data_IF_300556227519
#
_entry.id   IF_300556227519
#
_cell.length_a   1.000
_cell.length_b   1.000
_cell.length_c   1.000
_cell.angle_alpha   90.00
_cell.angle_beta   90.00
_cell.angle_gamma   90.00
#
_symmetry.space_group_name_H-M   'P 1'
#
loop_
_entity.id
_entity.type
_entity.pdbx_description
1 polymer ?
#
# COMPACT_ATOMS: atom_id res chain seq x y z
N UNK A 1 -28.00 11.88 23.21
CA UNK A 1 -27.33 11.19 23.64
C UNK A 1 -26.02 11.56 23.51
N UNK A 2 -25.16 11.85 24.58
CA UNK A 2 -23.85 12.39 24.65
C UNK A 2 -23.59 10.90 25.25
N UNK A 3 -22.64 10.42 24.06
CA UNK A 3 -21.94 9.41 24.37
C UNK A 3 -20.45 9.84 25.14
N UNK A 4 -19.85 8.54 26.10
CA UNK A 4 -18.66 8.95 27.14
C UNK A 4 -17.91 9.17 26.14
N UNK A 5 -16.90 9.38 26.74
CA UNK A 5 -15.31 9.96 26.31
C UNK A 5 -15.22 9.01 25.45
N UNK A 6 -14.55 8.59 24.40
CA UNK A 6 -14.50 7.87 23.09
C UNK A 6 -12.98 7.33 23.31
N UNK A 7 -12.27 7.97 24.24
CA UNK A 7 -10.83 7.91 25.06
C UNK A 7 -10.83 7.63 26.52
N UNK A 8 -10.05 6.40 26.83
CA UNK A 8 -9.94 5.63 28.54
C UNK A 8 -8.53 5.67 28.43
N UNK A 9 -8.18 6.37 28.89
CA UNK A 9 -6.16 6.69 29.52
C UNK A 9 -6.71 5.85 30.96
N UNK A 10 -5.07 4.92 31.68
CA UNK A 10 -5.12 4.02 32.66
C UNK A 10 -4.06 4.45 33.12
N UNK A 11 -3.72 5.07 34.14
CA UNK A 11 -2.20 4.68 34.33
C UNK A 11 -1.86 3.26 35.61
N UNK A 12 -1.53 2.78 35.08
CA UNK A 12 -1.19 1.40 35.06
C UNK A 12 0.16 1.46 36.15
N UNK A 13 0.41 2.46 36.79
CA UNK A 13 1.54 2.58 37.90
C UNK A 13 0.55 2.42 39.17
N UNK A 14 -0.60 3.53 38.84
CA UNK A 14 -1.64 3.93 39.85
C UNK A 14 -2.60 3.32 40.40
N UNK A 15 -3.30 2.25 39.31
CA UNK A 15 -4.40 1.91 38.98
C UNK A 15 -4.18 0.08 38.72
N UNK A 16 -5.29 -0.54 39.30
CA UNK A 16 -4.90 -2.35 39.01
C UNK A 16 -5.65 -2.37 37.48
N UNK A 17 -5.38 -2.97 36.62
CA UNK A 17 -5.95 -3.05 35.50
C UNK A 17 -7.79 -3.72 35.32
N UNK A 18 -8.97 -3.04 35.44
CA UNK A 18 -9.90 -3.17 35.75
C UNK A 18 -10.45 -3.59 34.54
N UNK A 19 -10.98 -4.47 34.30
CA UNK A 19 -11.81 -5.13 33.23
C UNK A 19 -13.44 -4.76 33.09
N UNK A 20 -13.35 -3.95 31.89
CA UNK A 20 -14.12 -3.18 31.69
C UNK A 20 -14.32 -3.54 30.19
N UNK A 21 -15.49 -3.40 29.75
CA UNK A 21 -16.14 -3.90 28.28
C UNK A 21 -16.19 -2.64 27.15
N UNK A 22 -14.84 -2.30 26.99
CA UNK A 22 -14.67 -0.81 26.70
C UNK A 22 -14.83 -0.72 24.72
N UNK A 23 -15.86 -1.80 24.45
CA UNK A 23 -16.71 -1.85 23.45
C UNK A 23 -16.52 -0.41 22.71
N UNK A 24 -16.86 0.77 23.05
CA UNK A 24 -17.19 1.57 22.50
C UNK A 24 -16.33 2.92 22.55
N UNK A 25 -15.10 2.43 23.11
CA UNK A 25 -13.92 3.34 23.47
C UNK A 25 -12.12 2.97 22.97
N UNK A 26 -11.45 3.61 22.65
CA UNK A 26 -9.99 2.93 22.78
C UNK A 26 -9.44 3.19 24.12
N UNK A 27 -8.80 2.17 24.41
CA UNK A 27 -8.62 2.07 25.94
C UNK A 27 -6.72 2.18 25.90
N UNK A 28 -6.43 2.84 26.33
CA UNK A 28 -4.57 3.29 26.50
C UNK A 28 -4.40 2.99 27.57
N UNK A 29 -3.05 2.24 27.88
CA UNK A 29 -2.33 2.23 29.51
C UNK A 29 -1.40 2.75 29.16
N UNK A 30 -0.65 3.35 30.23
CA UNK A 30 0.44 3.63 30.75
C UNK A 30 0.96 3.51 31.46
N UNK A 31 2.33 2.72 31.35
CA UNK A 31 3.37 2.31 32.81
C UNK A 31 4.75 2.98 32.64
N UNK A 32 5.40 3.38 33.99
CA UNK A 32 7.18 3.47 33.89
C UNK A 32 7.56 2.61 33.20
N UNK A 33 7.36 0.99 33.65
CA UNK A 33 7.78 -0.35 33.26
C UNK A 33 6.70 -0.88 32.84
N UNK A 34 7.05 -1.82 31.73
CA UNK A 34 6.10 -2.97 31.05
C UNK A 34 5.89 -4.04 32.36
N UNK A 35 4.13 -3.82 32.05
CA UNK A 35 3.34 -4.79 33.66
C UNK A 35 2.35 -5.84 32.76
N UNK A 36 1.85 -7.02 33.38
CA UNK A 36 1.01 -7.72 32.67
C UNK A 36 0.05 -6.84 33.12
N UNK A 37 -0.93 -6.49 31.71
CA UNK A 37 -2.57 -5.54 31.40
C UNK A 37 -3.35 -5.80 31.25
N UNK A 38 -3.05 -7.04 30.78
CA UNK A 38 -4.57 -8.34 29.75
C UNK A 38 -4.58 -7.78 28.69
N UNK A 39 -5.51 -8.18 27.97
CA UNK A 39 -5.66 -8.34 26.37
C UNK A 39 -7.07 -6.89 26.16
N UNK A 40 -6.87 -6.72 27.25
CA UNK A 40 -8.22 -5.25 26.98
C UNK A 40 -7.48 -3.94 26.81
N UNK A 41 -6.51 -3.92 26.41
CA UNK A 41 -6.02 -2.59 26.00
C UNK A 41 -5.94 -2.63 24.83
N UNK A 42 -6.06 -1.23 23.95
CA UNK A 42 -5.88 -1.52 22.48
C UNK A 42 -4.47 -0.74 22.17
N UNK A 43 -3.64 -0.27 23.20
CA UNK A 43 -2.06 0.28 23.10
C UNK A 43 -1.51 0.68 24.95
N UNK A 44 -0.26 -0.42 24.78
CA UNK A 44 0.45 0.01 26.20
C UNK A 44 1.65 1.20 25.89
N UNK A 45 1.63 1.76 26.63
CA UNK A 45 2.27 2.85 26.42
C UNK A 45 3.75 2.84 27.16
N UNK A 46 4.80 2.77 27.35
CA UNK A 46 5.89 3.15 28.39
C UNK A 46 7.14 4.21 27.65
N UNK A 47 7.94 4.45 29.02
CA UNK A 47 9.07 5.29 28.76
C UNK A 47 10.54 4.15 28.54
N UNK A 48 10.40 3.06 28.35
CA UNK A 48 11.26 2.09 28.40
C UNK A 48 11.94 2.12 26.63
N UNK A 49 12.91 2.00 26.25
CA UNK A 49 13.48 2.13 25.08
C UNK A 49 13.27 0.43 24.44
N UNK A 50 12.79 0.35 23.09
CA UNK A 50 12.41 -0.94 22.87
C UNK A 50 12.14 -2.42 23.79
N UNK A 51 10.45 -1.92 24.30
CA UNK A 51 10.10 -2.35 25.54
C UNK A 51 9.25 -3.92 24.63
N UNK A 52 9.56 -5.09 25.34
CA UNK A 52 8.58 -6.00 24.66
C UNK A 52 7.36 -6.30 24.14
N UNK A 53 6.94 -6.83 23.43
CA UNK A 53 5.19 -6.70 22.90
C UNK A 53 4.44 -7.37 24.18
N UNK A 54 3.53 -6.90 24.02
CA UNK A 54 3.16 -5.72 23.33
C UNK A 54 3.03 -4.27 23.30
N UNK A 55 4.06 -3.72 24.34
CA UNK A 55 4.05 -2.55 24.37
C UNK A 55 5.03 -1.60 23.45
N UNK A 56 4.71 -0.14 23.43
CA UNK A 56 5.80 0.72 22.23
C UNK A 56 5.90 1.30 23.17
N UNK A 57 7.05 1.86 22.74
CA UNK A 57 8.12 2.74 23.67
C UNK A 57 8.52 4.11 23.31
N UNK A 58 8.25 4.95 23.97
CA UNK A 58 8.31 6.21 23.51
C UNK A 58 8.64 7.16 24.80
N UNK A 59 9.53 8.45 24.27
CA UNK A 59 10.18 9.36 25.17
C UNK A 59 9.21 10.30 26.44
N UNK A 60 7.85 10.46 26.43
CA UNK A 60 6.86 10.48 27.27
C UNK A 60 5.67 9.74 26.68
N UNK A 61 5.63 8.95 27.48
CA UNK A 61 4.15 8.34 27.07
C UNK A 61 2.71 8.42 27.61
N UNK A 62 2.99 9.93 28.73
CA UNK A 62 1.91 10.74 29.18
C UNK A 62 1.56 11.40 27.90
N UNK A 63 2.55 12.24 27.44
CA UNK A 63 2.31 13.05 26.40
C UNK A 63 1.64 12.28 24.91
N UNK A 64 2.18 11.52 24.78
CA UNK A 64 1.80 10.72 23.86
C UNK A 64 0.55 10.01 23.91
N UNK A 65 -0.27 9.71 25.03
CA UNK A 65 -1.40 9.41 25.50
C UNK A 65 -2.18 10.79 25.10
N UNK A 66 -1.78 11.99 25.92
CA UNK A 66 -2.81 12.65 25.70
C UNK A 66 -3.19 13.13 23.91
N UNK A 67 -1.87 13.15 23.42
CA UNK A 67 -1.82 13.50 21.73
C UNK A 67 -2.63 12.41 21.23
N UNK A 68 -2.36 10.93 21.35
CA UNK A 68 -3.57 10.34 20.99
C UNK A 68 -5.36 10.90 21.15
N UNK A 69 -5.40 11.13 22.61
CA UNK A 69 -7.01 11.22 23.06
C UNK A 69 -7.62 12.74 22.60
N UNK A 70 -6.32 13.31 22.11
CA UNK A 70 -6.60 14.63 21.11
C UNK A 70 -7.10 13.90 19.71
N UNK A 71 -6.40 12.96 19.05
CA UNK A 71 -6.86 12.19 17.73
C UNK A 71 -8.13 11.63 17.72
N UNK A 72 -8.17 10.91 19.12
CA UNK A 72 -9.55 10.25 19.53
C UNK A 72 -10.99 10.74 19.22
N UNK A 73 -10.52 12.52 19.86
CA UNK A 73 -11.40 12.93 20.29
C UNK A 73 -12.06 13.64 18.41
N UNK A 74 -11.11 14.18 18.20
CA UNK A 74 -11.14 14.72 16.77
C UNK A 74 -12.16 13.30 15.67
N UNK A 75 -11.58 11.88 15.89
CA UNK A 75 -11.82 11.36 14.87
C UNK A 75 -12.26 10.48 15.54
N UNK A 76 -13.34 10.32 16.41
CA UNK A 76 -14.20 9.17 17.02
C UNK A 76 -14.55 8.19 16.43
N UNK A 77 -15.30 8.27 15.78
CA UNK A 77 -15.57 6.93 14.83
C UNK A 77 -14.17 6.55 13.95
N UNK A 78 -13.84 6.60 13.73
CA UNK A 78 -12.52 6.10 12.71
C UNK A 78 -11.51 5.72 13.52
N UNK A 79 -11.09 6.02 14.75
CA UNK A 79 -10.39 5.67 15.93
C UNK A 79 -10.98 4.28 17.49
N UNK A 80 -12.46 4.18 17.18
CA UNK A 80 -13.13 3.19 17.99
C UNK A 80 -13.22 1.97 16.66
N UNK A 81 -13.93 2.35 15.28
CA UNK A 81 -13.74 1.34 14.56
C UNK A 81 -12.43 0.72 14.36
N UNK A 82 -11.19 1.28 13.93
CA UNK A 82 -9.99 0.78 14.07
C UNK A 82 -9.35 -0.02 15.39
N UNK A 83 -9.96 0.14 16.25
CA UNK A 83 -9.57 -0.71 17.58
C UNK A 83 -10.35 -1.51 17.51
N UNK A 84 -11.90 -1.87 17.16
CA UNK A 84 -12.84 -2.74 17.37
C UNK A 84 -12.17 -3.87 16.03
N UNK A 85 -11.78 -2.88 14.76
CA UNK A 85 -11.34 -3.83 13.62
C UNK A 85 -10.13 -4.54 13.89
N UNK A 86 -9.40 -4.01 14.94
CA UNK A 86 -7.71 -5.04 15.00
C UNK A 86 -8.29 -5.62 16.27
N UNK A 87 -8.91 -6.07 17.07
CA UNK A 87 -9.59 -7.11 18.58
C UNK A 87 -10.55 -8.03 17.72
N UNK A 88 -11.13 -8.18 16.75
CA UNK A 88 -11.94 -8.50 16.39
C UNK A 88 -11.17 -9.74 14.94
N UNK A 89 -10.05 -8.79 14.18
CA UNK A 89 -9.19 -9.74 13.48
C UNK A 89 -8.80 -10.69 14.12
N UNK A 90 -8.43 -10.82 15.43
CA UNK A 90 -7.53 -11.86 16.26
C UNK A 90 -8.41 -13.10 16.23
N UNK A 91 -9.68 -12.83 16.52
CA UNK A 91 -11.01 -13.95 15.98
C UNK A 91 -11.60 -14.94 14.77
N UNK A 92 -11.31 -14.00 13.91
CA UNK A 92 -11.39 -14.55 12.35
C UNK A 92 -10.27 -14.88 11.44
N UNK A 93 -10.54 -15.75 10.58
CA UNK A 93 -9.45 -16.14 9.42
C UNK A 93 -8.92 -15.21 9.07
N UNK A 94 -8.11 -15.00 8.26
CA UNK A 94 -7.13 -14.18 7.50
C UNK A 94 -7.61 -13.70 6.25
N UNK A 95 -8.58 -14.65 5.82
CA UNK A 95 -9.55 -14.12 4.62
C UNK A 95 -10.70 -13.44 5.12
N UNK A 96 -11.18 -13.43 6.09
CA UNK A 96 -12.22 -12.80 6.60
C UNK A 96 -11.88 -11.47 7.39
N UNK A 97 -10.53 -11.01 8.33
CA UNK A 97 -10.02 -9.84 8.29
C UNK A 97 -9.99 -8.84 7.11
N UNK A 98 -9.64 -9.53 5.79
CA UNK A 98 -9.83 -7.93 4.72
C UNK A 98 -11.58 -7.74 4.37
N UNK A 99 -12.67 -8.22 4.88
CA UNK A 99 -13.72 -8.35 4.39
C UNK A 99 -13.80 -6.77 5.89
N UNK A 100 -13.85 -8.02 7.16
CA UNK A 100 -14.35 -6.81 8.56
C UNK A 100 -13.25 -5.38 8.10
N UNK A 101 -12.45 -5.40 7.88
CA UNK A 101 -11.36 -4.29 7.31
C UNK A 101 -12.64 -3.79 6.21
N UNK A 102 -12.52 -4.40 4.69
CA UNK A 102 -13.71 -3.10 3.96
C UNK A 102 -15.11 -3.35 4.50
N UNK A 103 -15.82 -3.87 5.22
CA UNK A 103 -16.79 -3.24 5.56
C UNK A 103 -16.72 -2.21 6.62
N UNK A 104 -15.66 -2.21 7.23
CA UNK A 104 -15.92 -0.96 8.48
C UNK A 104 -14.88 0.43 7.76
N UNK A 105 -14.56 0.44 6.93
CA UNK A 105 -13.43 1.41 5.98
C UNK A 105 -14.85 1.90 5.11
N UNK A 106 -16.14 0.81 4.49
CA UNK A 106 -17.17 1.64 3.86
C UNK A 106 -17.92 2.03 4.66
N UNK A 107 -18.14 1.85 5.68
CA UNK A 107 -18.90 2.45 6.46
C UNK A 107 -18.29 4.10 6.87
N UNK A 108 -17.23 3.94 7.37
CA UNK A 108 -16.79 5.12 7.84
C UNK A 108 -16.73 6.22 6.60
N UNK A 109 -16.34 5.86 5.02
CA UNK A 109 -16.51 6.52 3.83
C UNK A 109 -17.60 7.59 3.50
N UNK A 110 -18.80 7.10 4.79
CA UNK A 110 -20.21 7.89 4.90
C UNK A 110 -20.17 8.58 6.01
N UNK A 111 -19.23 8.71 6.90
CA UNK A 111 -19.05 9.00 8.20
C UNK A 111 -18.91 10.74 8.10
N UNK A 112 -19.20 11.40 9.18
CA UNK A 112 -18.92 12.35 9.29
C UNK A 112 -17.34 13.06 9.66
N UNK A 113 -16.38 12.35 9.98
CA UNK A 113 -15.00 12.69 9.97
C UNK A 113 -14.45 12.81 8.17
N UNK A 114 -14.84 11.83 7.55
CA UNK A 114 -14.10 11.66 6.36
C UNK A 114 -15.11 12.89 5.17
N UNK A 115 -16.14 13.06 5.42
CA UNK A 115 -17.06 14.31 4.83
C UNK A 115 -16.20 15.47 5.46
N UNK A 116 -15.89 15.95 6.62
CA UNK A 116 -15.78 16.76 6.82
C UNK A 116 -14.04 17.10 6.42
N UNK A 117 -13.42 16.05 6.64
CA UNK A 117 -11.74 15.69 6.07
C UNK A 117 -11.52 16.40 4.22
N UNK A 118 -12.90 15.55 3.11
CA UNK A 118 -13.31 16.23 2.41
C UNK A 118 -12.97 17.37 2.19
N UNK A 119 -14.01 17.96 2.94
CA UNK A 119 -14.16 19.30 2.69
C UNK A 119 -13.54 20.40 3.12
N UNK A 120 -12.34 20.21 3.97
CA UNK A 120 -10.81 20.74 4.31
C UNK A 120 -10.10 20.28 2.94
N UNK A 121 -10.00 19.44 2.61
CA UNK A 121 -9.21 18.65 1.58
C UNK A 121 -8.50 19.70 0.27
N UNK A 122 -7.76 20.01 -0.13
CA UNK A 122 -7.60 20.52 -1.31
C UNK A 122 -7.91 19.89 -2.54
N UNK A 123 -8.34 19.88 -3.52
CA UNK A 123 -8.57 19.60 -4.59
C UNK A 123 -7.66 18.99 -5.52
N UNK A 124 -7.62 17.68 -5.90
CA UNK A 124 -6.45 17.50 -6.70
C UNK A 124 -6.87 16.61 -8.29
N UNK A 125 -6.18 16.99 -9.00
CA UNK A 125 -6.54 15.93 -10.25
C UNK A 125 -6.00 15.04 -10.46
N UNK A 126 -6.80 13.75 -10.83
CA UNK A 126 -6.41 12.54 -11.02
C UNK A 126 -5.08 12.27 -12.25
N UNK A 127 -4.10 11.74 -11.81
CA UNK A 127 -3.16 11.67 -13.05
C UNK A 127 -3.08 9.97 -13.46
N UNK A 128 -4.15 9.44 -14.20
CA UNK A 128 -3.78 8.00 -14.61
C UNK A 128 -2.26 7.94 -15.26
N UNK A 129 -2.23 6.54 -15.18
CA UNK A 129 -0.90 5.63 -16.40
C UNK A 129 -1.49 4.74 -16.79
N UNK A 130 -1.17 4.67 -18.52
CA UNK A 130 -1.24 3.85 -19.15
C UNK A 130 -1.15 2.13 -18.52
N UNK A 131 0.35 2.25 -17.98
CA UNK A 131 0.96 1.71 -17.44
C UNK A 131 1.10 1.59 -15.83
N UNK A 132 0.56 1.39 -15.04
CA UNK A 132 1.11 1.85 -13.30
C UNK A 132 1.65 1.21 -12.63
N UNK A 133 1.64 -0.53 -13.35
CA UNK A 133 2.36 -1.53 -12.46
C UNK A 133 3.08 -2.46 -13.88
N UNK A 134 4.21 -1.73 -13.88
CA UNK A 134 5.49 -3.23 -14.39
C UNK A 134 5.52 -4.73 -14.50
N UNK A 135 5.52 -5.42 -15.23
CA UNK A 135 5.96 -6.83 -14.59
C UNK A 135 7.40 -7.19 -15.64
N UNK A 136 8.26 -8.10 -15.54
CA UNK A 136 9.11 -8.53 -15.38
C UNK A 136 9.50 -9.83 -15.05
N UNK A 137 9.37 -11.07 -15.90
CA UNK A 137 10.10 -12.48 -15.43
C UNK A 137 11.21 -12.89 -16.45
N UNK A 138 11.77 -13.31 -15.53
CA UNK A 138 13.23 -13.96 -15.33
C UNK A 138 13.13 -15.20 -14.68
N UNK A 139 12.91 -16.33 -15.51
CA UNK A 139 12.98 -17.73 -15.43
C UNK A 139 12.28 -17.82 -13.87
N UNK A 140 12.52 -18.18 -12.65
CA UNK A 140 11.52 -18.44 -11.57
C UNK A 140 11.27 -17.14 -11.16
N UNK A 141 11.40 -15.78 -11.18
CA UNK A 141 11.35 -14.58 -10.41
C UNK A 141 10.47 -14.16 -11.73
N UNK A 142 9.50 -13.12 -10.59
CA UNK A 142 9.05 -12.10 -11.31
C UNK A 142 9.36 -11.10 -10.42
N UNK A 143 9.32 -9.56 -11.11
CA UNK A 143 9.78 -8.45 -10.38
C UNK A 143 7.92 -7.96 -10.84
N UNK A 144 7.68 -6.93 -10.12
CA UNK A 144 6.43 -6.30 -9.81
C UNK A 144 6.77 -5.02 -9.72
N UNK A 145 6.44 -4.02 -10.67
CA UNK A 145 7.24 -2.50 -10.15
C UNK A 145 5.68 -1.64 -10.15
N UNK A 146 5.15 -0.90 -9.31
CA UNK A 146 4.31 0.60 -9.34
C UNK A 146 5.27 1.32 -9.88
N UNK A 147 4.57 1.64 -10.61
CA UNK A 147 5.10 2.82 -11.76
C UNK A 147 4.45 3.83 -12.01
N UNK A 148 4.13 4.90 -11.49
CA UNK A 148 3.52 6.36 -11.43
C UNK A 148 4.68 6.66 -10.73
N UNK A 149 5.67 7.47 -11.07
CA UNK A 149 6.73 7.94 -10.15
C UNK A 149 6.46 9.52 -10.25
N UNK A 150 5.59 10.51 -10.68
CA UNK A 150 5.26 11.58 -10.96
C UNK A 150 4.17 12.21 -9.26
N UNK A 151 3.55 11.11 -9.47
CA UNK A 151 2.91 10.99 -7.85
C UNK A 151 3.50 10.34 -7.01
N UNK A 152 4.49 9.79 -6.87
CA UNK A 152 5.21 9.30 -5.51
C UNK A 152 4.72 7.44 -5.99
N UNK A 153 4.14 7.03 -6.89
CA UNK A 153 3.09 5.50 -6.70
C UNK A 153 2.14 5.94 -6.56
N UNK A 154 1.50 6.86 -5.80
CA UNK A 154 0.28 6.91 -5.78
C UNK A 154 -0.78 5.63 -5.87
N UNK A 155 -1.86 5.02 -5.10
CA UNK A 155 -2.26 3.91 -5.17
C UNK A 155 -3.68 4.24 -5.84
N UNK A 156 -3.98 4.30 -7.26
CA UNK A 156 -5.34 4.22 -7.53
C UNK A 156 -5.87 3.17 -8.16
N UNK A 157 -7.76 3.03 -8.48
CA UNK A 157 -7.99 1.97 -9.07
C UNK A 157 -7.11 1.21 -10.24
N UNK A 158 -6.48 1.99 -11.21
CA UNK A 158 -5.97 1.42 -12.24
C UNK A 158 -4.58 1.00 -11.82
N UNK A 159 -3.71 1.15 -11.22
CA UNK A 159 -3.05 1.06 -10.32
C UNK A 159 -3.40 -0.55 -9.46
N UNK A 160 -4.62 -0.69 -8.78
CA UNK A 160 -5.32 -1.62 -8.06
C UNK A 160 -5.82 -3.13 -9.10
N UNK A 161 -5.86 -2.77 -9.81
CA UNK A 161 -6.29 -3.45 -11.35
C UNK A 161 -4.97 -3.69 -11.70
N UNK A 162 -4.34 -3.04 -11.96
CA UNK A 162 -2.94 -3.48 -13.25
C UNK A 162 -1.99 -4.89 -11.76
N UNK A 163 -2.03 -4.45 -10.36
CA UNK A 163 -1.13 -4.95 -9.13
C UNK A 163 -2.48 -6.55 -9.14
N UNK A 164 -3.52 -6.35 -9.07
CA UNK A 164 -4.49 -7.77 -9.22
C UNK A 164 -4.10 -8.28 -10.31
N UNK A 165 -3.46 -7.82 -11.80
CA UNK A 165 -3.36 -8.64 -13.00
C UNK A 165 -2.24 -9.34 -12.83
N UNK A 166 -1.13 -8.63 -12.01
CA UNK A 166 0.11 -9.20 -11.56
C UNK A 166 0.13 -10.42 -10.91
N UNK A 167 -0.29 -10.12 -9.68
CA UNK A 167 -0.22 -11.22 -8.57
C UNK A 167 -1.21 -12.19 -8.95
N UNK A 168 -1.85 -12.50 -9.89
CA UNK A 168 -3.03 -12.98 -10.77
C UNK A 168 -2.14 -14.48 -11.46
N UNK A 169 -0.85 -13.51 -11.96
CA UNK A 169 -0.10 -14.71 -12.63
C UNK A 169 1.68 -15.16 -11.60
N UNK A 170 1.73 -14.76 -10.73
CA UNK A 170 2.39 -15.19 -9.30
C UNK A 170 1.39 -16.00 -8.98
N UNK A 171 0.02 -16.28 -8.65
CA UNK A 171 -1.00 -17.40 -7.68
C UNK A 171 -1.03 -18.37 -9.04
N UNK A 172 -1.37 -17.84 -10.15
CA UNK A 172 -1.50 -19.03 -11.08
C UNK A 172 -0.78 -19.94 -11.61
N UNK A 173 1.10 -19.67 -11.86
CA UNK A 173 1.97 -19.96 -12.40
C UNK A 173 2.64 -20.74 -11.26
N UNK A 174 3.17 -21.90 -10.54
CA UNK A 174 3.57 -22.59 -9.88
C UNK A 174 5.73 -22.41 -9.92
N UNK A 175 5.58 -22.29 -11.36
CA UNK A 175 7.10 -22.14 -11.87
C UNK A 175 7.31 -20.68 -11.49
N UNK A 176 6.65 -19.70 -11.11
CA UNK A 176 7.54 -18.64 -9.92
C UNK A 176 7.53 -18.91 -8.77
N UNK A 177 8.52 -19.50 -8.51
CA UNK A 177 9.44 -18.81 -7.13
C UNK A 177 9.60 -18.20 -6.52
N UNK A 178 9.64 -17.29 -7.09
CA UNK A 178 10.18 -15.79 -6.32
C UNK A 178 9.23 -14.01 -7.08
N UNK A 179 8.71 -13.53 -6.02
CA UNK A 179 7.51 -12.11 -6.57
C UNK A 179 8.88 -11.47 -5.79
N UNK A 180 9.04 -10.30 -6.32
CA UNK A 180 9.45 -8.77 -5.60
C UNK A 180 8.96 -8.00 -6.24
N UNK A 181 8.24 -7.23 -5.22
CA UNK A 181 7.67 -5.90 -5.21
C UNK A 181 8.83 -4.70 -4.70
N UNK A 182 8.60 -3.80 -6.25
CA UNK A 182 9.37 -2.48 -6.26
C UNK A 182 8.16 -0.98 -6.12
N UNK A 183 9.08 -0.30 -6.12
CA UNK A 183 8.65 1.20 -6.60
C UNK A 183 9.25 2.02 -7.57
N UNK A 184 8.91 2.56 -8.74
CA UNK A 184 9.56 3.19 -9.42
C UNK A 184 10.08 4.71 -9.10
N UNK A 185 11.03 5.59 -9.54
CA UNK A 185 11.35 6.63 -8.64
C UNK A 185 11.44 6.75 -7.31
N UNK A 186 11.79 8.01 -6.85
CA UNK A 186 11.75 8.90 -5.11
C UNK A 186 10.95 7.99 -4.14
N UNK A 187 10.10 7.15 -4.24
CA UNK A 187 9.51 6.02 -3.23
C UNK A 187 8.69 4.97 -4.31
N UNK A 188 8.97 4.52 -2.50
CA UNK A 188 8.20 2.83 -2.73
C UNK A 188 6.46 2.85 -3.24
N UNK A 189 6.08 3.42 -2.23
CA UNK A 189 4.37 4.24 -2.28
C UNK A 189 3.82 4.82 -1.22
N UNK A 190 3.20 6.14 -2.28
CA UNK A 190 2.66 6.64 -1.20
C UNK A 190 1.51 7.00 -0.42
N UNK A 191 1.13 5.39 -1.04
CA UNK A 191 -0.89 5.34 -0.41
C UNK A 191 -2.17 5.43 -1.53
N UNK A 192 -2.77 5.47 -0.94
CA UNK A 192 -4.05 5.86 -1.21
C UNK A 192 -3.88 7.58 -2.01
N UNK A 193 -4.57 7.23 -3.82
CA UNK A 193 -4.61 7.80 -4.39
C UNK A 193 -5.71 9.18 -3.71
N UNK A 194 -5.10 10.49 -3.40
CA UNK A 194 -5.88 11.61 -2.57
C UNK A 194 -7.13 12.11 -3.33
N UNK A 195 -6.83 11.74 -5.16
CA UNK A 195 -7.65 12.93 -6.04
C UNK A 195 -8.99 11.61 -6.35
N UNK A 196 -8.97 9.82 -6.10
CA UNK A 196 -10.23 9.50 -5.79
C UNK A 196 -11.07 9.45 -4.88
N UNK A 197 -10.09 9.73 -3.34
CA UNK A 197 -11.25 10.18 -1.98
C UNK A 197 -11.75 10.72 -2.56
N UNK A 198 -13.34 10.15 -1.82
CA UNK A 198 -14.56 10.74 -2.30
C UNK A 198 -15.47 10.76 -3.65
N UNK A 199 -14.69 10.36 -4.48
CA UNK A 199 -15.50 9.83 -5.88
C UNK A 199 -16.94 8.95 -5.83
N UNK A 200 -16.24 7.48 -4.88
CA UNK A 200 -17.42 6.60 -4.48
C UNK A 200 -18.60 7.41 -3.60
N UNK A 201 -19.76 7.37 -4.57
CA UNK A 201 -21.17 7.96 -3.93
C UNK A 201 -21.87 6.13 -3.57
N UNK A 202 -21.43 5.26 -3.50
CA UNK A 202 -21.77 3.68 -3.13
C UNK A 202 -21.35 3.37 -2.40
N UNK A 203 -20.87 3.06 -0.71
CA UNK A 203 -19.93 2.52 -0.52
C UNK A 203 -20.06 1.45 -0.34
N UNK A 204 -21.48 1.03 -0.59
CA UNK A 204 -21.84 -0.86 -0.48
C UNK A 204 -21.04 -1.27 -1.78
N UNK A 205 -21.25 -0.40 -2.77
CA UNK A 205 -20.52 -1.17 -4.15
C UNK A 205 -18.79 -0.81 -4.08
N UNK A 206 -18.53 -0.13 -3.34
CA UNK A 206 -16.94 0.12 -2.88
C UNK A 206 -16.57 -0.89 -2.19
N UNK A 207 -17.73 -1.55 -1.62
CA UNK A 207 -16.73 -2.57 -0.47
C UNK A 207 -17.08 -4.06 -1.49
N UNK A 208 -18.06 -4.25 -1.74
CA UNK A 208 -18.09 -5.51 -2.57
C UNK A 208 -17.11 -5.32 -4.17
N UNK A 209 -16.49 -4.16 -4.62
CA UNK A 209 -15.28 -4.05 -5.57
C UNK A 209 -14.11 -4.56 -4.89
N UNK A 210 -13.84 -3.99 -3.11
CA UNK A 210 -12.68 -3.89 -2.68
C UNK A 210 -12.32 -5.49 -2.30
N UNK A 211 -13.51 -6.32 -1.95
CA UNK A 211 -13.44 -7.63 -1.75
C UNK A 211 -13.31 -8.42 -3.05
N UNK A 212 -13.59 -7.99 -4.23
CA UNK A 212 -13.53 -9.04 -5.50
C UNK A 212 -12.31 -8.73 -5.97
N UNK A 213 -11.73 -7.36 -5.86
CA UNK A 213 -10.43 -7.11 -6.61
C UNK A 213 -9.69 -6.51 -6.07
N UNK A 214 -9.31 -7.66 -4.99
CA UNK A 214 -8.45 -7.50 -3.46
C UNK A 214 -7.13 -8.12 -3.64
N UNK A 215 -5.86 -6.99 -4.32
CA UNK A 215 -4.46 -7.09 -4.15
C UNK A 215 -4.33 -7.90 -3.26
N UNK A 216 -4.44 -7.25 -1.74
CA UNK A 216 -4.60 -8.35 -0.17
C UNK A 216 -4.77 -9.65 -0.45
N UNK A 217 -5.47 -9.58 -0.90
CA UNK A 217 -5.77 -11.50 -0.92
C UNK A 217 -4.93 -12.15 -2.10
N UNK A 218 -5.00 -11.49 -3.15
CA UNK A 218 -4.18 -12.32 -4.00
C UNK A 218 -2.36 -12.18 -2.81
N UNK A 219 -1.79 -11.24 -1.98
CA UNK A 219 -0.35 -10.85 -1.45
C UNK A 219 -0.82 -12.05 -0.71
N UNK A 220 -2.10 -12.37 0.42
CA UNK A 220 -2.16 -13.35 1.47
C UNK A 220 -1.75 -14.49 0.72
N UNK A 221 -2.15 -15.27 -0.60
CA UNK A 221 -1.90 -16.30 -0.96
C UNK A 221 -0.46 -16.64 -1.17
N UNK A 222 -0.01 -15.79 -2.38
CA UNK A 222 1.55 -15.64 -2.89
C UNK A 222 2.14 -15.14 -1.97
N UNK A 223 2.02 -14.47 -0.77
CA UNK A 223 3.18 -14.17 0.03
C UNK A 223 4.61 -14.23 0.04
N UNK A 224 4.23 -15.90 0.90
CA UNK A 224 5.73 -16.36 1.21
C UNK A 224 6.92 -16.63 -0.05
N UNK A 225 6.09 -16.16 -1.07
CA UNK A 225 6.77 -16.04 -2.53
C UNK A 225 7.40 -14.59 -2.35
N UNK A 226 6.64 -14.04 -2.18
CA UNK A 226 6.62 -12.21 -1.91
C UNK A 226 7.81 -11.55 -1.16
N UNK A 227 9.41 -10.75 -1.95
CA UNK A 227 10.34 -10.01 -1.10
C UNK A 227 9.53 -8.46 -1.58
N UNK A 228 8.87 -7.72 -0.86
CA UNK A 228 8.80 -6.33 -0.73
C UNK A 228 10.19 -5.38 -0.45
N UNK A 229 10.42 -4.55 -1.49
CA UNK A 229 11.61 -3.92 -1.63
C UNK A 229 11.31 -2.12 -1.36
N UNK A 230 11.36 -1.80 -0.11
CA UNK A 230 10.97 -0.57 0.49
C UNK A 230 11.95 0.62 0.35
N UNK A 231 11.32 1.26 -0.04
CA UNK A 231 12.31 3.22 -0.15
C UNK A 231 11.99 4.46 0.00
N UNK A 232 12.50 5.51 0.38
CA UNK A 232 11.33 6.80 0.58
C UNK A 232 10.20 6.55 1.36
N UNK A 233 9.23 7.23 0.88
CA UNK A 233 7.86 7.11 1.16
C UNK A 233 7.10 5.89 1.08
N UNK A 234 6.61 5.00 2.30
CA UNK A 234 5.60 3.59 2.08
C UNK A 234 4.46 4.00 3.10
N UNK A 235 3.34 4.52 3.13
CA UNK A 235 2.65 5.09 3.45
C UNK A 235 1.17 4.73 2.87
N UNK A 236 0.33 4.38 4.48
CA UNK A 236 -0.97 3.98 4.14
C UNK A 236 -0.76 2.57 3.09
N UNK A 237 -2.11 2.14 1.88
CA UNK A 237 -1.46 1.33 1.02
C UNK A 237 -0.27 0.32 0.49
N UNK A 238 0.34 1.58 0.28
CA UNK A 238 2.13 0.85 0.27
C UNK A 238 2.25 0.02 1.19
N UNK A 239 2.58 0.67 2.49
CA UNK A 239 2.76 -0.31 3.64
C UNK A 239 2.00 -1.02 3.99
N UNK A 240 0.95 -1.69 3.81
CA UNK A 240 -0.20 -2.06 4.13
C UNK A 240 -0.45 -3.21 3.28
N UNK A 241 0.22 -3.14 1.83
CA UNK A 241 0.18 -4.26 0.95
C UNK A 241 1.65 -5.09 1.17
N UNK A 242 2.80 -4.39 1.40
CA UNK A 242 4.16 -4.87 1.71
C UNK A 242 4.01 -5.45 2.61
N UNK A 243 3.25 -5.62 3.95
CA UNK A 243 2.88 -6.59 4.90
C UNK A 243 2.79 -7.87 4.91
N UNK A 244 2.29 -7.91 3.51
CA UNK A 244 1.94 -9.32 3.32
C UNK A 244 2.83 -10.47 2.99
N UNK A 245 3.81 -9.64 2.41
CA UNK A 245 5.32 -10.08 1.86
C UNK A 245 5.51 -11.11 2.78
N UNK A 246 6.32 -11.82 2.44
CA UNK A 246 7.37 -12.77 3.41
C UNK A 246 8.72 -12.58 3.82
N UNK A 247 9.11 -11.46 3.25
CA UNK A 247 10.17 -11.16 3.41
C UNK A 247 9.98 -9.18 3.00
N UNK A 248 10.46 -7.97 3.74
CA UNK A 248 10.24 -7.07 3.61
C UNK A 248 11.58 -6.51 3.88
N UNK A 249 12.20 -6.10 2.80
CA UNK A 249 13.58 -5.44 3.24
C UNK A 249 13.66 -4.06 2.82
N UNK A 250 13.93 -2.75 3.64
CA UNK A 250 14.02 -1.38 3.58
C UNK A 250 15.55 -0.62 3.12
N UNK A 251 15.27 0.27 2.83
CA UNK A 251 16.44 0.98 2.18
C UNK A 251 16.58 2.10 3.72
N UNK A 252 17.64 2.40 4.26
CA UNK A 252 17.76 3.27 5.44
C UNK A 252 17.29 4.49 5.54
N UNK A 253 16.80 5.12 4.51
CA UNK A 253 15.88 6.06 4.13
C UNK A 253 14.12 6.04 4.59
N UNK A 254 13.94 4.99 4.45
CA UNK A 254 12.38 4.52 4.27
C UNK A 254 11.92 4.81 5.29
N UNK A 255 10.80 5.65 5.06
CA UNK A 255 9.61 6.74 5.84
C UNK A 255 8.49 5.48 6.33
N UNK A 256 8.28 5.14 7.39
CA UNK A 256 6.45 4.32 7.24
C UNK A 256 5.51 5.37 8.02
N UNK A 257 4.26 5.48 7.36
CA UNK A 257 3.16 5.68 8.06
C UNK A 257 1.73 5.02 7.65
N UNK A 258 0.97 5.13 8.70
CA UNK A 258 -0.65 4.88 8.48
C UNK A 258 -1.32 6.50 8.70
N UNK A 259 -1.96 6.88 7.88
CA UNK A 259 -2.31 8.54 8.13
C UNK A 259 -3.80 8.28 8.26
N UNK A 260 -4.66 7.30 7.98
CA UNK A 260 -5.92 7.42 7.60
C UNK A 260 -7.21 7.69 8.67
N UNK A 261 -6.59 7.25 10.15
CA UNK A 261 -7.46 8.34 11.10
C UNK A 261 -7.35 9.58 11.01
N UNK A 262 -6.72 10.25 10.89
CA UNK A 262 -6.51 11.82 10.71
C UNK A 262 -7.51 12.42 9.48
N UNK A 263 -7.85 11.17 8.34
CA UNK A 263 -8.96 11.23 7.25
C UNK A 263 -10.11 11.43 7.50
N UNK A 264 -10.51 10.66 8.48
CA UNK A 264 -11.57 9.67 9.46
C UNK A 264 -11.53 8.25 8.56
N UNK A 265 -11.00 7.67 8.72
CA UNK A 265 -11.02 6.48 7.89
C UNK A 265 -9.94 5.65 8.97
N UNK A 266 -10.29 4.76 8.29
CA UNK A 266 -9.35 3.28 8.42
C UNK A 266 -8.32 2.54 7.91
N UNK A 267 -6.63 2.05 8.08
CA UNK A 267 -6.30 1.41 6.95
C UNK A 267 -7.37 0.54 6.12
N UNK A 268 -6.97 0.50 4.75
CA UNK A 268 -8.19 -0.32 3.99
C UNK A 268 -7.50 -0.81 3.25
N UNK A 269 -6.79 -0.73 2.70
CA UNK A 269 -6.03 -1.72 1.70
C UNK A 269 -4.97 -3.25 2.52
N UNK A 270 -5.65 -3.43 3.53
CA UNK A 270 -5.47 -4.85 4.36
C UNK A 270 -4.08 -4.45 5.25
N UNK A 271 -4.07 -3.39 5.54
CA UNK A 271 -3.43 -2.76 6.62
C UNK A 271 -3.72 -2.99 8.01
N UNK A 272 -4.92 -3.47 8.66
CA UNK A 272 -5.72 -4.18 9.74
C UNK A 272 -5.61 -5.34 9.85
N UNK A 273 -5.13 -6.05 8.38
CA UNK A 273 -5.29 -7.46 8.22
C UNK A 273 -3.83 -8.25 8.49
N UNK A 274 -2.95 -7.04 7.76
CA UNK A 274 -1.32 -7.55 7.36
C UNK A 274 -0.66 -6.96 8.77
N UNK A 275 -0.66 -5.56 9.14
CA UNK A 275 0.60 -4.97 10.36
C UNK A 275 0.54 -5.90 11.63
N UNK A 276 -1.13 -6.03 12.00
CA UNK A 276 -0.65 -7.09 13.12
C UNK A 276 -0.48 -8.09 13.38
N UNK A 277 -0.38 -9.28 12.05
CA UNK A 277 0.52 -10.26 12.25
C UNK A 277 1.71 -9.96 12.25
N UNK A 278 2.33 -9.18 11.64
CA UNK A 278 3.78 -8.68 11.98
C UNK A 278 4.21 -7.69 13.13
N UNK A 279 3.86 -6.80 13.54
CA UNK A 279 4.17 -5.99 14.52
C UNK A 279 3.05 -6.10 15.72
N UNK A 280 2.24 -6.84 15.76
CA UNK A 280 0.84 -6.91 16.96
C UNK A 280 0.23 -5.80 16.97
N UNK A 281 -0.85 -6.19 17.66
CA UNK A 281 -2.13 -5.15 17.42
C UNK A 281 -1.66 -4.32 18.09
N UNK A 282 -1.27 -3.80 19.30
CA UNK A 282 -1.14 -2.41 19.77
C UNK A 282 -0.19 -1.84 19.02
N UNK A 283 0.70 -1.86 18.81
CA UNK A 283 1.69 -1.47 17.87
C UNK A 283 1.41 -0.62 16.53
N UNK A 284 0.36 -1.84 15.59
CA UNK A 284 -0.38 -1.06 14.32
C UNK A 284 -1.47 0.01 14.70
N UNK A 285 -2.31 -0.18 16.22
CA UNK A 285 -2.78 0.61 16.58
C UNK A 285 -2.27 2.36 16.95
N UNK A 286 -1.06 2.08 17.39
CA UNK A 286 -0.40 2.85 17.80
C UNK A 286 0.02 3.52 16.22
N UNK A 287 0.76 3.04 15.51
CA UNK A 287 1.10 3.66 13.90
C UNK A 287 -0.19 3.85 13.21
N UNK A 288 -1.62 3.61 13.27
CA UNK A 288 -2.18 4.22 12.47
C UNK A 288 -3.10 5.44 13.69
N UNK A 289 -3.40 5.30 15.11
CA UNK A 289 -3.81 6.21 15.67
C UNK A 289 -2.85 7.46 16.11
N UNK A 290 -2.05 7.31 15.85
CA UNK A 290 -0.59 8.71 16.12
C UNK A 290 -0.65 9.57 14.70
N UNK A 291 -0.21 8.39 13.38
CA UNK A 291 -0.04 8.94 12.17
C UNK A 291 1.23 9.22 12.36
N UNK A 292 2.07 8.92 13.17
CA UNK A 292 3.33 9.43 13.64
C UNK A 292 4.16 8.38 12.14
N UNK A 293 5.50 8.97 12.20
CA UNK A 293 6.07 8.46 11.15
C UNK A 293 7.31 7.20 11.96
N UNK A 294 6.95 6.32 10.99
CA UNK A 294 7.66 4.88 11.79
C UNK A 294 9.76 5.19 10.98
N UNK A 295 10.51 4.88 11.51
CA UNK A 295 11.96 5.26 10.91
C UNK A 295 11.96 3.40 10.14
N UNK A 296 12.87 3.39 9.27
CA UNK A 296 13.24 2.27 8.80
C UNK A 296 13.93 1.57 10.08
N UNK A 297 14.45 1.56 11.09
CA UNK A 297 15.60 1.25 12.17
C UNK A 297 14.39 0.84 13.17
N UNK A 298 13.18 1.94 13.59
CA UNK A 298 12.50 1.31 14.69
C UNK A 298 11.23 0.31 13.55
N UNK A 299 11.17 0.18 12.34
CA UNK A 299 10.42 -0.94 11.85
C UNK A 299 11.28 -2.18 11.83
N UNK A 300 11.91 -2.26 11.71
CA UNK A 300 13.42 -3.42 11.98
C UNK A 300 13.01 -3.85 13.31
N UNK A 301 13.13 -3.08 14.48
CA UNK A 301 13.15 -3.70 15.72
C UNK A 301 11.83 -3.91 16.21
N UNK A 302 10.61 -3.28 15.68
CA UNK A 302 9.14 -3.67 15.52
C UNK A 302 8.71 -4.94 14.87
N UNK A 303 9.95 -5.80 14.11
CA UNK A 303 9.36 -6.44 13.29
C UNK A 303 8.61 -6.46 11.72
N UNK A 304 8.23 -5.52 11.99
CA UNK A 304 7.44 -4.89 10.10
C UNK A 304 8.42 -5.25 9.14
N UNK A 305 10.11 -4.69 9.33
CA UNK A 305 10.88 -4.61 8.48
C UNK A 305 11.69 -5.92 8.57
N UNK A 306 12.35 -7.03 8.10
CA UNK A 306 12.92 -7.82 8.39
C UNK A 306 14.71 -7.60 7.85
N UNK A 307 14.64 -6.92 6.92
CA UNK A 307 16.20 -6.14 7.37
C UNK A 307 16.32 -4.91 6.70
N UNK A 308 17.44 -4.11 7.05
CA UNK A 308 17.99 -2.84 6.43
C UNK A 308 18.76 -3.24 5.23
N UNK A 309 18.97 -2.65 4.14
CA UNK A 309 20.12 -2.83 3.20
C UNK A 309 19.46 -2.02 2.04
N UNK A 310 20.81 -1.86 0.99
CA UNK A 310 20.79 -1.05 -0.41
C UNK A 310 19.50 -1.91 -0.82
N UNK A 311 18.07 -1.27 -0.94
CA UNK A 311 16.95 -1.22 -1.93
C UNK A 311 17.65 -1.06 -3.47
N UNK A 312 18.10 -1.87 -4.63
CA UNK A 312 18.60 -1.04 -6.02
C UNK A 312 16.75 -1.84 -6.91
N UNK A 313 16.97 -0.70 -7.29
CA UNK A 313 15.53 -0.51 -8.47
C UNK A 313 16.02 -1.13 -9.90
N UNK A 314 17.36 -1.86 -9.73
CA UNK A 314 18.06 -2.44 -10.64
C UNK A 314 17.70 -3.59 -11.12
N UNK A 315 16.14 -4.61 -10.66
CA UNK A 315 15.53 -5.54 -10.85
C UNK A 315 14.13 -5.09 -11.37
N UNK A 316 13.80 -3.84 -11.38
CA UNK A 316 13.06 -2.93 -12.32
C UNK A 316 13.53 -3.16 -14.11
N UNK A 317 11.98 -3.90 -14.64
CA UNK A 317 12.83 -3.63 -16.06
C UNK A 317 12.95 -2.20 -16.81
N UNK A 318 13.83 -1.95 -17.52
CA UNK A 318 14.24 -0.63 -18.20
C UNK A 318 13.01 -0.46 -19.08
N UNK A 319 12.53 0.65 -18.98
CA UNK A 319 11.51 1.06 -19.86
C UNK A 319 11.23 0.09 -21.05
N UNK A 320 10.02 -0.43 -22.13
CA UNK A 320 10.51 -0.94 -23.15
C UNK A 320 11.20 0.16 -24.38
N UNK A 321 11.91 0.08 -24.77
CA UNK A 321 12.86 0.45 -25.98
C UNK A 321 11.39 1.61 -26.66
N UNK A 322 11.29 2.20 -26.87
CA UNK A 322 10.23 3.23 -27.58
C UNK A 322 10.14 2.32 -29.25
N UNK A 323 9.80 1.06 -29.45
CA UNK A 323 9.66 1.03 -30.39
C UNK A 323 8.64 2.27 -31.70
N UNK A 324 9.54 2.45 -31.74
CA UNK A 324 9.13 3.32 -33.40
C UNK A 324 8.34 2.83 -34.18
N UNK A 325 7.02 2.30 -34.39
CA UNK A 325 6.57 2.03 -35.56
C UNK A 325 6.97 2.48 -36.42
N UNK A 326 7.90 3.06 -37.04
CA UNK A 326 8.23 3.29 -38.37
C UNK A 326 8.01 2.84 -39.40
N UNK A 327 6.83 3.04 -40.22
CA UNK A 327 6.32 1.70 -41.07
C UNK A 327 7.72 0.93 -41.66
N UNK A 328 7.64 0.18 -42.25
CA UNK A 328 8.93 0.13 -43.07
C UNK A 328 9.11 0.78 -44.52
N UNK A 329 10.24 1.40 -44.44
CA UNK A 329 10.47 2.50 -45.55
C UNK A 329 10.33 1.31 -47.44
N UNK A 330 8.86 1.47 -47.63
CA UNK A 330 9.01 1.30 -48.98
C UNK A 330 10.34 0.91 -49.79
N UNK A 331 10.91 -0.03 -50.20
CA UNK A 331 12.10 0.42 -50.92
C UNK A 331 10.73 0.24 -52.45
N UNK A 332 11.42 1.77 -52.92
CA UNK A 332 10.95 2.23 -54.54
C UNK A 332 12.12 1.27 -55.18
N UNK A 333 11.65 -0.44 -55.58
CA UNK A 333 12.36 -0.26 -56.93
C UNK A 333 12.24 0.40 -58.03
N UNK A 334 13.52 0.30 -58.96
CA UNK A 334 13.75 0.92 -59.89
C UNK A 334 13.23 0.49 -60.68
N UNK A 335 12.00 0.23 -61.76
CA UNK A 335 12.29 -0.63 -63.11
C UNK A 335 13.30 -0.72 -63.71
N UNK A 336 14.04 -2.41 -63.98
CA UNK A 336 15.34 -2.50 -64.79
C UNK A 336 14.20 -2.70 -66.77
N UNK A 337 13.84 -1.71 -67.26
CA UNK A 337 13.48 -2.01 -68.56
C UNK A 337 14.05 -3.48 -69.60
N UNK A 338 13.61 -4.08 -69.58
CA UNK A 338 13.99 -5.71 -70.48
C UNK A 338 13.30 -5.16 -72.16
N UNK A 339 14.67 -4.87 -72.90
CA UNK A 339 14.53 -5.10 -74.41
C UNK A 339 15.21 -6.43 -74.35
N UNK A 340 14.58 -7.36 -75.47
CA UNK A 340 15.39 -8.66 -76.07
C UNK A 340 14.67 -8.24 -77.49
N UNK A 341 16.34 -8.66 -78.08
CA UNK A 341 16.45 -8.69 -79.47
C UNK A 341 15.39 -8.91 -80.65
N UNK A 342 16.30 -8.38 -81.96
CA UNK A 342 16.35 -9.23 -83.03
C UNK A 342 17.04 -8.41 -83.62
N UNK A 343 18.20 -9.45 -84.69
CA UNK A 343 19.38 -8.65 -86.00
C UNK A 343 18.71 -8.70 -87.27
N UNK A 344 19.35 -7.65 -88.06
CA UNK A 344 20.14 -7.76 -89.55
C UNK A 344 19.61 -6.80 -90.11
N UNK A 345 21.15 -6.62 -91.15
CA UNK A 345 21.28 -6.46 -91.99
C UNK A 345 20.67 -4.76 -92.87
N UNK A 346 21.73 -4.23 -93.15
CA UNK A 346 22.18 -3.49 -94.37
C UNK A 346 20.74 -2.91 -95.22
N UNK A 347 20.95 -1.60 -95.48
CA UNK A 347 21.20 -1.15 -96.53
C UNK A 347 20.49 0.44 -97.26
N UNK A 348 21.44 1.03 -97.33
CA UNK A 348 21.70 2.11 -98.40
C UNK A 348 20.27 3.34 -98.63
N UNK A 349 21.17 4.37 -98.42
CA UNK A 349 21.14 6.08 -99.64
C UNK A 349 19.92 6.82 -99.15
N UNK A 350 20.14 8.25 -99.52
CA UNK A 350 20.01 9.18 -99.78
C UNK A 350 18.93 10.43 -99.00
N UNK A 351 19.50 11.46 -98.90
CA UNK A 351 19.18 12.65 -98.97
C UNK A 351 17.84 13.46 -98.43
N UNK A 352 17.78 14.47 -98.08
CA UNK A 352 16.90 15.78 -98.44
C UNK A 352 15.87 16.76 -97.15
N UNK A 353 17.36 18.10 -97.36
CA UNK A 353 16.72 19.60 -97.04
C UNK A 353 16.69 19.79 -95.35
#
# INVERSE_FOLDING_TARGET
MTLDSPFHLVDLDREAPVRADAKDRVRVGVAAEPVDAGPEFDLLLTGVADPPRPWVGCADPYAVAQRLGAVVAAQPAASVALTQVLRMGGRVTPPERLVLESLAYSMLQSGAGFRAWLASARPRTPRPAAEPVRLCRDGDRLAITFDRPWVRNAFDAGTRDALCEALHVAVADPSIAHVDLYGNGAAFCSGGDLAEFGTSRDPAQAHLLRVRRSPAALLQECGPRVTAHLHGACVGAGIELAAFAGRVLAAPDTVIRLPEVGMGLIPGAGGTASLPVRIGRERTAYLALSGDTLSAAQALGWGLVDEIGEVTAAGAPPPPATVTNAPPATATGTPATTTSDAPSSSDATTAGR
#
